data_IF_435840983630
#
_entry.id   IF_435840983630
#
_cell.length_a   1.000
_cell.length_b   1.000
_cell.length_c   1.000
_cell.angle_alpha   90.00
_cell.angle_beta   90.00
_cell.angle_gamma   90.00
#
_symmetry.space_group_name_H-M   'P 1'
#
loop_
_entity.id
_entity.type
_entity.pdbx_description
1 polymer ?
#
# COMPACT_ATOMS: atom_id res chain seq x y z
N UNK A 1 40.20 -17.04 -21.77
CA UNK A 1 40.29 -18.65 -21.52
C UNK A 1 41.11 -19.06 -20.72
N UNK A 2 40.67 -18.89 -19.02
CA UNK A 2 41.87 -19.48 -18.11
C UNK A 2 41.20 -18.94 -16.80
N UNK A 3 40.26 -19.01 -16.42
CA UNK A 3 39.35 -19.05 -14.94
C UNK A 3 39.43 -20.75 -14.63
N UNK A 4 38.99 -21.42 -15.13
CA UNK A 4 38.52 -22.68 -14.84
C UNK A 4 39.60 -24.07 -14.45
N UNK A 5 40.49 -23.44 -15.23
CA UNK A 5 41.80 -24.56 -14.63
C UNK A 5 42.19 -24.60 -13.28
N UNK A 6 42.12 -22.99 -12.35
CA UNK A 6 42.56 -22.50 -11.60
C UNK A 6 41.99 -23.45 -10.14
N UNK A 7 40.41 -23.45 -10.06
CA UNK A 7 39.71 -23.97 -9.34
C UNK A 7 39.62 -25.52 -9.00
N UNK A 8 39.86 -25.66 -10.09
CA UNK A 8 39.72 -27.49 -10.29
C UNK A 8 40.72 -27.97 -9.77
N UNK A 9 42.14 -27.32 -9.80
CA UNK A 9 43.43 -27.57 -9.18
C UNK A 9 42.91 -27.73 -7.40
N UNK A 10 42.29 -26.52 -7.04
CA UNK A 10 42.04 -26.26 -5.71
C UNK A 10 41.15 -27.67 -5.46
N UNK A 11 40.66 -27.87 -5.73
CA UNK A 11 39.46 -28.98 -5.17
C UNK A 11 40.04 -30.18 -5.12
N UNK A 12 41.23 -30.89 -6.08
CA UNK A 12 42.11 -31.65 -6.55
C UNK A 12 42.91 -31.60 -4.76
N UNK A 13 43.52 -30.74 -4.56
CA UNK A 13 44.21 -30.33 -3.29
C UNK A 13 43.97 -30.56 -2.24
N UNK A 14 42.16 -30.52 -2.05
CA UNK A 14 41.58 -30.36 -0.78
C UNK A 14 41.54 -32.01 -0.64
N UNK A 15 40.83 -32.36 -1.77
CA UNK A 15 40.48 -34.04 -1.84
C UNK A 15 41.55 -35.39 -1.32
N UNK A 16 42.70 -34.76 -1.72
CA UNK A 16 43.74 -35.28 -1.26
C UNK A 16 44.52 -34.97 0.32
N UNK A 17 44.00 -33.70 1.00
CA UNK A 17 43.94 -33.39 2.35
C UNK A 17 42.83 -34.24 2.85
N UNK A 18 41.96 -34.37 2.71
CA UNK A 18 40.54 -35.09 3.33
C UNK A 18 40.62 -36.27 3.55
N UNK A 19 41.51 -36.91 2.61
CA UNK A 19 41.55 -38.32 2.31
C UNK A 19 42.74 -39.01 3.81
N UNK A 20 43.72 -37.88 4.22
CA UNK A 20 44.68 -38.05 5.00
C UNK A 20 44.01 -38.13 6.64
N UNK A 21 43.13 -37.68 6.97
CA UNK A 21 42.56 -37.43 8.13
C UNK A 21 41.45 -38.37 8.30
N UNK A 22 41.24 -39.71 7.98
CA UNK A 22 40.46 -40.77 8.50
C UNK A 22 39.31 -40.77 9.08
N UNK A 23 38.13 -39.54 8.76
CA UNK A 23 37.31 -39.35 9.73
C UNK A 23 36.59 -40.04 8.70
N UNK A 24 35.10 -40.82 9.12
CA UNK A 24 34.06 -40.89 8.65
C UNK A 24 33.06 -40.46 7.63
N UNK A 25 32.92 -40.48 6.22
CA UNK A 25 31.77 -39.38 5.14
C UNK A 25 30.59 -39.45 5.84
N UNK A 26 29.96 -39.17 6.81
CA UNK A 26 28.55 -39.24 6.83
C UNK A 26 28.22 -37.64 7.74
N UNK A 27 29.22 -36.81 7.93
CA UNK A 27 28.94 -35.97 8.74
C UNK A 27 29.10 -34.40 8.28
N UNK A 28 29.84 -34.64 6.95
CA UNK A 28 30.02 -33.13 5.87
C UNK A 28 29.43 -33.54 5.08
N UNK A 29 27.93 -34.25 4.69
CA UNK A 29 27.56 -33.56 3.74
C UNK A 29 26.21 -32.46 4.20
N UNK A 30 25.51 -32.93 5.53
CA UNK A 30 25.02 -31.80 5.89
C UNK A 30 25.06 -30.00 5.99
N UNK A 31 26.27 -30.16 6.29
CA UNK A 31 26.95 -28.96 6.82
C UNK A 31 27.54 -27.74 5.32
N UNK A 32 27.03 -27.98 3.90
CA UNK A 32 27.49 -27.74 2.88
C UNK A 32 26.20 -27.35 1.87
N UNK A 33 25.02 -27.40 2.72
CA UNK A 33 23.80 -27.12 1.88
C UNK A 33 23.22 -26.07 2.70
N UNK A 34 23.80 -25.49 3.50
CA UNK A 34 23.50 -24.23 3.94
C UNK A 34 24.51 -22.85 3.24
N UNK A 35 23.28 -22.10 1.98
CA UNK A 35 23.85 -21.07 2.02
C UNK A 35 24.08 -20.07 0.59
N UNK A 36 23.50 -20.70 -0.26
CA UNK A 36 23.40 -19.95 -1.32
C UNK A 36 21.80 -19.86 -1.27
N UNK A 37 21.16 -18.89 -0.66
CA UNK A 37 20.01 -18.40 -0.82
C UNK A 37 20.38 -17.03 -1.64
N UNK A 38 20.16 -17.41 -3.02
CA UNK A 38 20.02 -16.69 -3.93
C UNK A 38 18.91 -15.20 -3.06
N UNK A 39 18.90 -14.16 -3.03
CA UNK A 39 18.02 -13.08 -2.74
C UNK A 39 17.54 -12.48 -4.20
N UNK A 40 17.09 -13.38 -4.72
CA UNK A 40 15.83 -13.30 -5.57
C UNK A 40 15.04 -12.55 -4.65
N UNK A 41 14.66 -10.89 -4.58
CA UNK A 41 13.83 -10.47 -4.60
C UNK A 41 12.76 -11.29 -4.60
N UNK A 42 12.16 -11.79 -3.52
CA UNK A 42 10.67 -12.37 -3.35
C UNK A 42 9.56 -11.17 -3.93
N UNK A 43 9.36 -11.29 -5.12
CA UNK A 43 8.32 -10.49 -5.25
C UNK A 43 7.06 -11.34 -5.26
N UNK A 44 6.34 -11.11 -3.82
CA UNK A 44 5.34 -12.65 -3.33
C UNK A 44 4.17 -12.18 -4.62
N UNK A 45 3.57 -13.38 -4.71
CA UNK A 45 2.11 -13.45 -5.93
C UNK A 45 1.30 -13.00 -4.74
N UNK A 46 0.40 -12.32 -6.16
CA UNK A 46 -0.34 -11.57 -5.51
C UNK A 46 -1.67 -12.57 -4.72
N UNK A 47 -2.11 -12.39 -3.69
CA UNK A 47 -2.95 -13.85 -3.02
C UNK A 47 -4.64 -13.51 -3.90
N UNK A 48 -4.59 -15.06 -4.04
CA UNK A 48 -6.05 -14.88 -5.47
C UNK A 48 -7.15 -15.84 -4.22
N UNK A 49 -7.71 -15.06 -3.39
CA UNK A 49 -9.29 -15.71 -2.81
C UNK A 49 -10.38 -15.28 -4.01
N UNK A 50 -10.29 -15.91 -4.41
CA UNK A 50 -11.45 -16.08 -5.56
C UNK A 50 -13.13 -15.92 -4.68
N UNK A 51 -13.07 -16.70 -3.74
CA UNK A 51 -14.26 -16.08 -2.46
C UNK A 51 -14.30 -14.84 -2.01
N UNK A 52 -13.58 -14.10 -1.63
CA UNK A 52 -13.69 -13.43 -1.04
C UNK A 52 -13.44 -12.14 -2.61
N UNK A 53 -13.24 -12.20 -3.62
CA UNK A 53 -13.39 -11.54 -4.77
C UNK A 53 -14.89 -11.77 -4.95
N UNK A 54 -15.49 -13.02 -5.02
CA UNK A 54 -16.70 -12.47 -5.47
C UNK A 54 -17.71 -12.07 -4.56
N UNK A 55 -17.57 -12.25 -3.02
CA UNK A 55 -18.21 -11.59 -2.02
C UNK A 55 -17.90 -10.09 -1.88
N UNK A 56 -16.99 -9.01 -2.30
CA UNK A 56 -16.94 -8.12 -2.21
C UNK A 56 -17.69 -7.72 -3.73
N UNK A 57 -16.96 -8.09 -4.72
CA UNK A 57 -17.85 -7.67 -5.98
C UNK A 57 -19.37 -7.83 -5.90
N UNK A 58 -20.19 -8.67 -5.32
CA UNK A 58 -21.31 -8.74 -5.05
C UNK A 58 -21.80 -7.90 -4.23
N UNK A 59 -21.39 -7.28 -3.39
CA UNK A 59 -21.29 -6.03 -2.27
C UNK A 59 -21.38 -4.84 -2.94
N UNK A 60 -20.05 -4.69 -3.51
CA UNK A 60 -20.51 -3.41 -4.29
C UNK A 60 -21.69 -3.56 -5.24
N UNK A 61 -22.05 -4.11 -6.25
CA UNK A 61 -22.81 -4.35 -6.76
C UNK A 61 -24.43 -4.18 -6.54
N UNK A 62 -24.55 -4.82 -5.35
CA UNK A 62 -25.68 -4.90 -4.81
C UNK A 62 -26.00 -3.43 -4.44
N UNK A 63 -25.18 -2.92 -3.91
CA UNK A 63 -25.39 -1.10 -3.14
C UNK A 63 -24.97 0.11 -4.04
N UNK A 64 -24.58 -0.41 -5.61
CA UNK A 64 -24.61 0.34 -6.12
C UNK A 64 -25.70 1.46 -6.48
N UNK A 65 -25.59 2.82 -6.57
CA UNK A 65 -26.40 3.68 -6.19
C UNK A 65 -26.75 4.24 -4.69
N UNK A 66 -26.59 3.47 -4.38
CA UNK A 66 -26.98 3.88 -3.11
C UNK A 66 -26.33 4.14 -1.96
N UNK A 67 -25.50 4.81 -2.50
CA UNK A 67 -24.26 5.51 -1.36
C UNK A 67 -24.66 6.91 -1.14
N UNK A 68 -24.77 7.06 0.18
CA UNK A 68 -24.69 8.45 0.42
C UNK A 68 -23.79 8.65 1.26
N UNK A 69 -23.80 9.69 1.61
CA UNK A 69 -22.83 10.53 2.80
C UNK A 69 -21.31 10.49 2.55
N UNK A 70 -21.17 11.04 1.34
CA UNK A 70 -19.92 11.60 0.92
C UNK A 70 -19.05 10.68 -0.06
N UNK A 71 -19.81 9.55 -0.03
CA UNK A 71 -18.75 8.79 -0.64
C UNK A 71 -18.41 8.58 -2.16
N UNK A 72 -16.85 8.71 -2.50
CA UNK A 72 -16.48 8.51 -3.67
C UNK A 72 -17.40 7.70 -4.83
N UNK A 73 -16.90 8.54 -6.65
CA UNK A 73 -16.97 7.56 -7.04
C UNK A 73 -17.02 6.13 -7.26
N UNK A 74 -17.39 4.80 -8.32
CA UNK A 74 -16.74 3.85 -8.31
C UNK A 74 -15.06 3.66 -9.00
N UNK A 75 -15.55 4.47 -10.03
CA UNK A 75 -14.19 4.81 -10.73
C UNK A 75 -12.94 5.76 -10.14
N UNK A 76 -13.13 6.33 -9.06
CA UNK A 76 -11.91 6.92 -7.98
C UNK A 76 -11.60 5.35 -6.99
N UNK A 77 -12.96 4.49 -6.73
CA UNK A 77 -12.43 3.18 -5.74
C UNK A 77 -11.61 2.36 -6.69
N UNK A 78 -12.05 2.10 -7.84
CA UNK A 78 -10.77 1.35 -9.30
C UNK A 78 -9.64 2.08 -9.46
N UNK A 79 -9.85 3.16 -9.62
CA UNK A 79 -8.15 3.71 -9.63
C UNK A 79 -7.29 3.49 -8.12
N UNK A 80 -8.04 3.23 -7.31
CA UNK A 80 -7.36 3.27 -6.11
C UNK A 80 -6.67 1.34 -5.82
N UNK A 81 -7.43 1.11 -6.19
CA UNK A 81 -7.36 -0.20 -6.09
C UNK A 81 -6.29 -0.78 -6.96
N UNK A 82 -6.57 -0.36 -8.48
CA UNK A 82 -5.21 -0.80 -9.49
C UNK A 82 -3.78 -0.12 -8.83
N UNK A 83 -3.91 1.00 -8.02
CA UNK A 83 -2.20 1.74 -7.72
C UNK A 83 -2.26 0.61 -6.66
N UNK A 84 -2.34 0.24 -5.47
CA UNK A 84 -2.23 -0.79 -4.93
C UNK A 84 -1.95 -2.06 -5.27
N UNK A 85 -2.46 -2.62 -5.94
CA UNK A 85 -2.53 -3.72 -6.59
C UNK A 85 -1.16 -3.83 -7.76
N UNK A 86 -1.17 -2.74 -8.79
CA UNK A 86 0.23 -2.39 -9.27
C UNK A 86 1.54 -2.21 -8.90
N UNK A 87 1.56 -1.30 -7.84
CA UNK A 87 2.64 -0.96 -6.91
C UNK A 87 2.75 -2.16 -5.73
N UNK A 88 2.41 -2.95 -5.34
CA UNK A 88 2.01 -3.83 -4.33
C UNK A 88 2.04 -3.45 -2.54
N UNK A 89 1.22 -2.47 -2.85
CA UNK A 89 1.22 -1.16 -1.72
C UNK A 89 0.53 -2.34 -0.53
N UNK A 90 0.98 -2.34 0.51
CA UNK A 90 0.54 -3.12 1.69
C UNK A 90 0.20 -2.43 3.63
N UNK A 91 0.78 -0.82 3.25
CA UNK A 91 0.65 -0.16 4.02
C UNK A 91 -0.22 1.12 4.12
N UNK A 92 -1.47 1.10 4.16
CA UNK A 92 -2.16 2.16 3.42
C UNK A 92 -3.28 3.07 4.47
N UNK A 93 -3.10 4.14 4.49
CA UNK A 93 -4.05 5.05 5.71
C UNK A 93 -5.11 5.75 4.58
N UNK A 94 -6.17 5.85 5.03
CA UNK A 94 -7.47 6.54 4.49
C UNK A 94 -7.80 7.66 5.80
N UNK A 95 -8.04 9.17 5.38
CA UNK A 95 -8.15 9.87 6.19
C UNK A 95 -9.50 10.65 5.60
N UNK A 96 -10.82 10.11 6.50
CA UNK A 96 -12.30 10.38 5.84
C UNK A 96 -12.76 8.82 5.22
N UNK A 97 -13.39 8.24 6.28
CA UNK A 97 -13.91 7.25 5.89
C UNK A 97 -14.81 7.26 5.45
N UNK A 98 -16.12 8.29 6.09
CA UNK A 98 -17.26 8.30 5.40
C UNK A 98 -17.95 6.93 6.16
N UNK A 99 -18.84 6.39 4.94
CA UNK A 99 -19.69 4.89 4.73
C UNK A 99 -18.81 3.90 4.77
N UNK A 100 -17.62 3.95 4.13
CA UNK A 100 -16.97 2.83 4.03
C UNK A 100 -16.45 2.30 2.45
N UNK A 101 -17.37 3.22 1.38
CA UNK A 101 -17.26 2.70 0.24
C UNK A 101 -15.23 2.88 -0.38
N UNK A 102 -14.69 4.01 -0.34
CA UNK A 102 -13.41 4.18 -0.37
C UNK A 102 -12.50 3.24 0.14
N UNK A 103 -12.80 2.78 1.53
CA UNK A 103 -11.96 1.73 2.52
C UNK A 103 -12.49 0.53 1.81
N UNK A 104 -13.74 -0.09 1.40
CA UNK A 104 -13.67 -1.45 0.66
C UNK A 104 -13.01 -1.24 -0.51
N UNK A 105 -12.53 -0.36 -1.89
CA UNK A 105 -11.83 -0.55 -2.56
C UNK A 105 -10.38 -0.65 -2.15
N UNK A 106 -9.74 0.03 -1.30
CA UNK A 106 -8.52 0.28 -0.87
C UNK A 106 -8.26 -1.23 -0.10
N UNK A 107 -9.24 -1.71 0.98
CA UNK A 107 -8.91 -3.05 1.66
C UNK A 107 -9.23 -4.43 0.62
N UNK A 108 -9.96 -4.03 -0.29
CA UNK A 108 -10.06 -5.21 -1.27
C UNK A 108 -8.21 -5.73 -1.92
N UNK A 109 -7.74 -4.21 -2.39
CA UNK A 109 -6.52 -3.90 -3.07
C UNK A 109 -5.70 -4.77 -2.33
N UNK A 110 -5.85 -4.47 -0.90
CA UNK A 110 -4.94 -5.06 -0.01
C UNK A 110 -4.68 -6.56 0.51
N UNK A 111 -6.20 -6.77 0.35
CA UNK A 111 -5.90 -8.54 0.34
C UNK A 111 -5.53 -9.23 -0.84
N UNK A 112 -4.96 -8.48 -1.76
CA UNK A 112 -4.33 -9.10 -2.95
C UNK A 112 -2.62 -9.08 -2.90
N UNK A 113 -2.07 -7.99 -2.03
CA UNK A 113 -1.03 -7.48 -1.26
C UNK A 113 -0.34 -8.00 -0.46
N UNK A 114 -1.21 -8.65 0.89
CA UNK A 114 -1.16 -9.16 2.31
C UNK A 114 -1.06 -7.93 3.01
N UNK A 115 -1.80 -6.49 2.42
CA UNK A 115 -1.83 -5.46 3.74
C UNK A 115 -2.73 -5.26 4.45
N UNK A 116 -3.05 -3.98 4.95
CA UNK A 116 -3.80 -3.86 5.39
C UNK A 116 -3.75 -2.21 5.52
N UNK A 117 -5.14 -1.41 6.15
CA UNK A 117 -5.36 0.28 6.09
C UNK A 117 -5.91 0.12 7.27
N UNK A 118 -5.11 1.54 7.87
CA UNK A 118 -5.83 2.41 8.53
C UNK A 118 -6.62 3.36 8.18
N UNK A 119 -8.20 3.57 8.48
CA UNK A 119 -8.78 4.22 7.95
C UNK A 119 -9.84 5.11 9.32
N UNK A 120 -9.97 6.58 8.83
CA UNK A 120 -9.86 7.12 10.46
C UNK A 120 -11.21 8.15 9.49
N UNK A 121 -12.81 7.86 10.96
CA UNK A 121 -13.53 8.99 10.69
C UNK A 121 -14.08 9.53 12.12
N UNK A 122 -14.16 11.00 12.03
CA UNK A 122 -15.21 11.59 13.29
C UNK A 122 -16.00 11.27 13.59
N UNK A 123 -16.92 10.67 12.74
CA UNK A 123 -18.71 10.81 13.00
C UNK A 123 -19.00 9.50 13.17
N UNK A 124 -19.12 9.40 14.41
CA UNK A 124 -19.47 7.82 15.34
C UNK A 124 -20.82 7.28 14.19
N UNK A 125 -21.69 8.27 13.55
CA UNK A 125 -22.42 7.46 13.14
C UNK A 125 -22.13 6.66 11.89
N UNK A 126 -21.22 7.58 11.19
CA UNK A 126 -21.06 6.75 9.44
C UNK A 126 -19.68 6.13 10.23
N UNK A 127 -18.90 6.22 10.96
CA UNK A 127 -18.26 4.73 11.51
C UNK A 127 -18.99 3.65 11.65
N UNK A 128 -20.05 3.84 12.05
CA UNK A 128 -21.21 2.59 12.49
C UNK A 128 -21.26 1.85 11.69
N UNK A 129 -21.90 2.99 10.64
CA UNK A 129 -22.29 2.00 9.45
C UNK A 129 -20.90 1.46 8.23
N UNK A 130 -19.92 2.14 8.29
CA UNK A 130 -18.69 1.51 7.45
C UNK A 130 -18.12 0.34 8.45
N UNK A 131 -18.24 0.02 9.81
CA UNK A 131 -17.67 -1.29 10.14
C UNK A 131 -18.74 -2.50 10.16
N UNK A 132 -20.34 -1.60 9.10
CA UNK A 132 -20.97 -2.79 9.28
C UNK A 132 -21.25 -3.38 7.49
N UNK A 133 -20.57 -2.36 7.18
CA UNK A 133 -20.05 -2.58 5.17
C UNK A 133 -19.38 -3.28 5.10
N UNK A 134 -18.22 -2.84 6.14
CA UNK A 134 -16.56 -4.06 5.81
C UNK A 134 -16.93 -5.41 6.43
N UNK A 135 -17.61 -5.73 7.33
CA UNK A 135 -18.24 -7.25 7.48
C UNK A 135 -18.90 -7.89 6.85
N UNK A 136 -19.93 -7.00 6.08
CA UNK A 136 -20.85 -7.34 5.03
C UNK A 136 -19.90 -7.91 3.90
N UNK A 137 -19.28 -6.88 3.56
CA UNK A 137 -17.80 -7.06 2.55
C UNK A 137 -16.83 -8.52 2.37
N UNK A 138 -16.77 -8.61 3.65
CA UNK A 138 -15.90 -9.23 4.29
C UNK A 138 -14.60 -9.10 4.39
N UNK A 139 -14.21 -7.63 4.51
CA UNK A 139 -13.01 -6.87 5.29
C UNK A 139 -12.50 -6.49 5.93
N UNK A 140 -12.86 -7.06 7.12
CA UNK A 140 -12.94 -6.10 8.59
C UNK A 140 -11.56 -7.03 8.84
N UNK A 141 -11.11 -7.81 8.50
CA UNK A 141 -9.63 -8.08 8.68
C UNK A 141 -8.39 -7.36 8.14
N UNK A 142 -8.96 -6.38 6.95
CA UNK A 142 -7.64 -5.96 6.24
C UNK A 142 -8.42 -4.39 6.64
N UNK A 143 -9.04 -4.10 7.54
CA UNK A 143 -8.94 -2.87 7.96
C UNK A 143 -8.89 -2.55 9.21
N UNK A 144 -8.40 -1.70 9.82
CA UNK A 144 -8.26 -0.71 11.50
C UNK A 144 -8.88 0.29 11.07
N UNK A 145 -10.31 0.57 11.44
CA UNK A 145 -11.09 1.35 11.43
C UNK A 145 -11.03 2.24 12.82
N UNK A 146 -10.54 4.03 13.17
CA UNK A 146 -10.76 4.32 13.81
C UNK A 146 -11.56 5.62 13.80
N UNK A 147 -12.47 6.11 14.99
CA UNK A 147 -13.47 6.59 15.52
C UNK A 147 -12.60 7.70 16.33
N UNK A 148 -11.72 8.43 15.18
CA UNK A 148 -11.19 9.99 15.92
C UNK A 148 -11.17 11.56 15.40
N UNK A 149 -10.66 12.18 15.40
CA UNK A 149 -9.94 13.35 15.10
C UNK A 149 -8.49 13.24 14.44
N UNK A 150 -8.48 13.47 12.67
CA UNK A 150 -7.50 13.18 11.59
C UNK A 150 -6.51 14.22 12.22
N UNK A 151 -6.64 15.15 12.49
CA UNK A 151 -5.94 16.27 12.53
C UNK A 151 -4.79 15.98 13.47
N UNK A 152 -5.03 15.53 14.79
CA UNK A 152 -4.07 14.86 15.80
C UNK A 152 -3.27 13.45 15.76
N UNK A 153 -4.52 12.48 14.76
CA UNK A 153 -3.79 11.28 14.79
C UNK A 153 -2.87 11.02 14.02
N UNK A 154 -3.01 11.76 12.76
CA UNK A 154 -2.21 11.64 11.86
C UNK A 154 -0.66 11.78 11.74
N UNK A 155 -0.31 12.56 12.82
CA UNK A 155 0.81 12.94 13.69
C UNK A 155 1.34 12.19 14.60
N UNK A 156 0.52 11.21 15.23
CA UNK A 156 0.75 10.11 16.14
C UNK A 156 1.29 8.98 15.88
N UNK A 157 0.48 8.72 14.20
CA UNK A 157 0.84 7.44 13.62
C UNK A 157 2.29 7.51 13.07
N UNK A 158 2.68 5.68 13.24
CA UNK A 158 3.80 5.45 12.87
C UNK A 158 4.34 4.75 11.76
N UNK A 159 4.81 5.33 10.83
CA UNK A 159 5.04 5.47 9.76
C UNK A 159 5.88 3.68 9.77
N UNK A 160 6.57 2.95 8.35
CA UNK A 160 6.92 3.88 7.36
C UNK A 160 4.83 3.11 6.87
N UNK A 161 4.15 4.80 5.91
CA UNK A 161 3.23 4.09 4.81
C UNK A 161 4.12 3.86 3.77
N UNK A 162 2.89 3.02 2.52
CA UNK A 162 3.11 3.19 1.46
C UNK A 162 1.96 3.68 0.55
N UNK A 163 1.23 3.95 0.74
CA UNK A 163 -0.25 4.72 0.32
C UNK A 163 -1.26 5.30 1.10
N UNK A 164 -1.16 6.71 0.63
CA UNK A 164 -2.51 7.29 1.60
C UNK A 164 -3.39 7.83 0.57
N UNK A 165 -4.36 7.90 1.48
CA UNK A 165 -5.93 8.49 0.67
C UNK A 165 -5.89 9.40 1.32
N UNK A 166 -6.60 10.37 1.01
CA UNK A 166 -7.28 11.90 1.77
C UNK A 166 -8.34 12.47 0.83
N UNK A 167 -9.59 12.76 1.63
CA UNK A 167 -10.81 12.70 1.52
C UNK A 167 -11.42 13.41 3.09
N UNK A 168 -10.80 13.77 4.00
CA UNK A 168 -11.71 14.65 4.26
C UNK A 168 -11.88 15.82 4.32
N UNK A 169 -11.74 16.65 5.29
CA UNK A 169 -11.90 18.40 5.07
C UNK A 169 -10.57 18.69 4.70
N UNK A 170 -10.86 19.89 3.27
CA UNK A 170 -10.23 20.28 2.11
C UNK A 170 -9.47 21.63 2.47
N UNK A 171 -9.40 22.20 3.41
CA UNK A 171 -8.65 22.80 4.38
C UNK A 171 -7.45 22.50 4.82
N UNK A 172 -7.20 21.42 5.33
CA UNK A 172 -6.35 20.18 6.04
C UNK A 172 -5.59 19.36 5.03
N UNK A 173 -6.00 19.42 3.85
CA UNK A 173 -5.05 18.57 2.87
C UNK A 173 -3.94 18.23 2.50
N UNK A 174 -2.95 20.18 3.05
CA UNK A 174 -1.90 20.22 2.92
C UNK A 174 -1.21 19.45 4.09
N UNK A 175 -1.66 20.04 5.02
CA UNK A 175 -1.27 19.84 6.64
C UNK A 175 -1.71 18.35 6.57
N UNK A 176 -2.28 17.37 6.24
CA UNK A 176 -2.32 16.08 6.01
C UNK A 176 -1.08 14.83 5.48
N UNK A 177 -0.76 15.87 4.40
CA UNK A 177 0.49 15.58 3.34
C UNK A 177 1.85 16.03 4.11
N UNK A 178 1.90 17.23 4.71
CA UNK A 178 3.23 17.47 5.86
C UNK A 178 3.68 16.29 6.77
N UNK A 179 2.03 16.45 7.46
CA UNK A 179 2.54 15.00 8.40
C UNK A 179 3.29 13.41 7.66
N UNK A 180 1.86 13.62 7.06
CA UNK A 180 2.15 12.01 6.38
C UNK A 180 3.22 11.64 4.91
N UNK A 181 4.16 12.38 3.87
CA UNK A 181 5.16 12.51 3.84
C UNK A 181 6.24 12.24 3.90
N UNK A 182 6.91 12.31 5.19
CA UNK A 182 8.55 11.97 5.91
C UNK A 182 8.16 10.36 6.31
N UNK A 183 6.58 10.10 6.64
CA UNK A 183 6.40 8.73 6.68
C UNK A 183 5.93 7.70 5.86
N UNK A 184 6.19 8.55 4.65
CA UNK A 184 6.30 7.62 3.20
C UNK A 184 6.93 7.06 2.76
N UNK A 185 6.87 6.00 2.31
CA UNK A 185 8.47 5.06 1.76
C UNK A 185 8.82 5.98 0.47
N UNK A 186 9.81 5.43 0.20
CA UNK A 186 10.19 5.45 -1.15
C UNK A 186 9.56 5.14 -2.09
N UNK A 187 8.84 5.13 -3.49
CA UNK A 187 7.92 5.04 -4.06
C UNK A 187 6.58 4.26 -3.52
N UNK A 188 6.16 5.50 -2.53
CA UNK A 188 4.87 5.26 -1.84
C UNK A 188 3.86 6.61 -2.74
N UNK A 189 2.47 6.36 -2.58
CA UNK A 189 2.30 7.34 -3.34
C UNK A 189 1.07 8.38 -2.14
N UNK A 190 1.03 9.27 -1.75
CA UNK A 190 0.54 10.09 -1.33
C UNK A 190 -1.05 10.64 -2.87
N UNK A 191 -2.56 10.21 -2.18
CA UNK A 191 -3.85 10.36 -3.26
C UNK A 191 -4.19 11.54 -2.37
N UNK A 192 -4.99 12.04 -2.93
CA UNK A 192 -6.20 13.23 -2.36
C UNK A 192 -7.75 13.43 -3.71
N UNK A 193 -8.68 13.34 -2.85
CA UNK A 193 -9.91 13.16 -3.99
C UNK A 193 -10.10 14.93 -4.11
N UNK A 194 -11.27 15.03 -4.74
CA UNK A 194 -11.59 16.42 -5.58
C UNK A 194 -10.32 17.16 -5.99
N UNK A 195 -9.48 16.89 -6.71
CA UNK A 195 -8.36 17.47 -7.29
C UNK A 195 -8.60 18.02 -8.67
N UNK A 196 -9.32 18.19 -9.31
CA UNK A 196 -10.41 19.38 -10.35
C UNK A 196 -10.70 20.16 -9.95
N UNK A 197 -11.39 20.06 -8.17
CA UNK A 197 -11.94 21.60 -7.58
C UNK A 197 -11.07 22.73 -7.80
N UNK A 198 -10.86 23.07 -8.94
CA UNK A 198 -9.91 24.92 -8.49
C UNK A 198 -10.70 25.75 -8.40
N UNK A 199 -11.78 25.63 -8.28
CA UNK A 199 -12.57 26.91 -7.39
C UNK A 199 -12.23 26.52 -6.48
N UNK A 200 -11.68 25.73 -5.40
CA UNK A 200 -11.37 25.66 -3.54
C UNK A 200 -9.81 26.26 -3.60
N UNK A 201 -9.71 27.04 -3.06
CA UNK A 201 -7.97 28.07 -2.72
C UNK A 201 -7.92 26.85 -2.28
N UNK A 202 -8.16 26.15 -1.03
CA UNK A 202 -7.61 25.12 -0.47
C UNK A 202 -6.93 23.42 -1.58
N UNK A 203 -7.42 23.23 -2.45
CA UNK A 203 -7.42 22.40 -3.34
C UNK A 203 -6.38 22.94 -3.85
N UNK A 204 -6.62 24.41 -4.47
CA UNK A 204 -5.06 24.84 -5.28
C UNK A 204 -3.90 25.19 -4.69
N UNK A 205 -3.94 25.61 -3.50
CA UNK A 205 -2.74 25.41 -2.47
C UNK A 205 -2.48 24.26 -2.23
N UNK A 206 -3.03 23.18 -1.90
CA UNK A 206 -2.44 22.06 -1.62
C UNK A 206 -1.74 21.48 -3.33
N UNK A 207 -2.20 21.75 -4.43
CA UNK A 207 -1.51 20.95 -5.26
C UNK A 207 -0.55 21.79 -5.73
N UNK A 208 -0.57 23.29 -5.77
CA UNK A 208 0.52 23.88 -6.07
C UNK A 208 1.73 23.34 -5.26
N UNK A 209 1.68 23.24 -4.20
CA UNK A 209 2.94 23.19 -2.80
C UNK A 209 3.11 21.55 -3.27
N UNK A 210 2.06 20.67 -3.13
CA UNK A 210 2.79 19.28 -3.96
C UNK A 210 3.58 19.02 -5.33
N UNK A 211 3.14 20.12 -6.04
CA UNK A 211 3.54 20.13 -7.26
C UNK A 211 5.12 20.80 -7.04
N UNK A 212 5.37 21.72 -6.18
CA UNK A 212 6.43 22.16 -6.16
C UNK A 212 7.51 21.37 -5.80
N UNK A 213 7.28 20.78 -5.01
CA UNK A 213 8.30 19.75 -4.56
C UNK A 213 9.03 18.89 -5.30
N UNK A 214 10.61 18.70 -5.39
CA UNK A 214 11.15 17.65 -6.00
C UNK A 214 11.20 16.72 -6.00
N UNK A 215 11.05 16.04 -4.41
CA UNK A 215 10.97 14.77 -4.09
C UNK A 215 9.73 14.10 -4.37
N UNK A 216 8.87 14.70 -5.03
CA UNK A 216 7.82 14.12 -5.24
C UNK A 216 7.34 14.39 -6.62
N UNK A 217 6.71 13.53 -7.36
CA UNK A 217 6.18 13.40 -8.77
C UNK A 217 4.42 13.60 -8.83
N UNK A 218 4.12 14.77 -9.05
CA UNK A 218 2.53 14.65 -8.86
C UNK A 218 1.56 14.58 -10.46
N UNK A 219 0.65 13.69 -10.47
CA UNK A 219 0.08 14.33 -11.56
C UNK A 219 -1.70 14.50 -10.87
N UNK A 220 -2.40 14.39 -11.52
CA UNK A 220 -3.45 14.58 -11.64
C UNK A 220 -4.93 13.57 -12.72
N UNK A 221 -5.33 12.10 -12.29
CA UNK A 221 -6.36 11.67 -13.16
C UNK A 221 -7.48 12.12 -12.82
N UNK A 222 -8.32 12.06 -13.66
CA UNK A 222 -9.33 12.86 -14.49
C UNK A 222 -10.05 12.28 -14.79
N UNK A 223 -10.46 10.97 -15.00
CA UNK A 223 -11.61 9.54 -15.13
C UNK A 223 -12.98 10.00 -14.66
N UNK A 224 -12.49 10.22 -13.49
CA UNK A 224 -13.85 11.02 -12.82
C UNK A 224 -14.52 12.64 -12.31
N UNK A 225 -15.10 13.23 -12.63
CA UNK A 225 -15.55 14.80 -12.27
C UNK A 225 -14.87 15.37 -11.65
N UNK A 226 -14.78 14.45 -10.18
CA UNK A 226 -13.69 14.94 -9.23
C UNK A 226 -12.06 14.79 -8.91
N UNK A 227 -11.69 13.82 -9.56
CA UNK A 227 -10.38 13.76 -10.04
C UNK A 227 -9.52 13.77 -9.17
N UNK A 228 -8.54 12.50 -8.77
CA UNK A 228 -7.66 12.42 -8.31
C UNK A 228 -5.69 12.84 -8.44
N UNK A 229 -5.69 13.62 -7.28
CA UNK A 229 -4.19 13.73 -7.34
C UNK A 229 -3.30 12.80 -6.70
N UNK A 230 -2.66 12.56 -7.87
CA UNK A 230 -1.20 10.82 -7.13
C UNK A 230 0.02 11.47 -7.38
N UNK A 231 0.72 11.22 -5.98
CA UNK A 231 1.94 12.24 -5.78
C UNK A 231 2.86 10.88 -5.33
N UNK A 232 3.97 10.54 -6.33
CA UNK A 232 4.76 9.37 -5.82
C UNK A 232 5.95 10.45 -5.37
N UNK A 233 6.51 9.38 -3.73
CA UNK A 233 7.37 9.91 -3.24
C UNK A 233 8.83 9.30 -3.92
N UNK A 234 9.51 10.04 -4.83
CA UNK A 234 10.22 9.62 -5.73
C UNK A 234 11.81 10.12 -5.09
N UNK A 235 11.83 10.28 -4.15
CA UNK A 235 13.42 10.07 -3.04
C UNK A 235 13.48 11.05 -1.76
N UNK A 236 14.02 11.10 -1.09
CA UNK A 236 14.11 11.15 0.53
C UNK A 236 14.08 12.72 0.40
N UNK A 237 13.91 13.46 1.63
CA UNK A 237 13.79 15.14 1.82
C UNK A 237 14.92 15.35 2.25
#
# INVERSE_FOLDING_TARGET
>A
MNIIGGEYNKMQKINSFLKKIGTPFLLIALILSLSFSIHTGFCGELQNDKALDKKVRMFLENRKGTWHDWNVPYSDGKIMYDLIVKNRYKKAIEIGTSTGLSAIWIAWALSKTGGKLITIEIDEGRHKKALANFREAGLSEYIDARLADAHGLVEELKGPFDFVFSDADKDWYKNYFIALAPKLEIGGCFTAHNATNTGSVDIREFLDYVKGLPNFKTTIDTTSGAGISISYKIAAE
#
